data_IF_924006398098
#
_entry.id   IF_924006398098
#
_cell.length_a   1.000
_cell.length_b   1.000
_cell.length_c   1.000
_cell.angle_alpha   90.00
_cell.angle_beta   90.00
_cell.angle_gamma   90.00
#
_symmetry.space_group_name_H-M   'P 1'
#
loop_
_entity.id
_entity.type
_entity.pdbx_description
1 polymer ?
#
# COMPACT_ATOMS: atom_id res chain seq x y z
N UNK A 1 -9.92 1.46 37.37
CA UNK A 1 -10.29 0.05 36.33
C UNK A 1 -11.83 0.11 36.90
N UNK A 2 -12.92 -0.42 36.48
CA UNK A 2 -14.43 -0.75 36.72
C UNK A 2 -14.50 -1.94 37.05
N UNK A 3 -14.64 -2.07 38.49
CA UNK A 3 -15.00 -3.90 38.97
C UNK A 3 -16.16 -3.48 40.09
N UNK A 4 -17.39 -4.41 39.43
CA UNK A 4 -18.58 -4.31 40.09
C UNK A 4 -19.10 -2.37 39.69
N UNK A 5 -18.89 -1.87 38.64
CA UNK A 5 -19.49 -0.83 38.09
C UNK A 5 -19.38 0.36 39.28
N UNK A 6 -17.84 0.45 40.09
CA UNK A 6 -17.00 1.06 40.78
C UNK A 6 -15.74 1.25 40.23
N UNK A 7 -15.48 2.90 39.96
CA UNK A 7 -13.91 2.65 39.45
C UNK A 7 -13.14 2.71 40.66
N UNK A 8 -12.07 1.94 40.48
CA UNK A 8 -11.32 1.69 41.59
C UNK A 8 -9.69 2.56 41.03
N UNK A 9 -8.71 3.39 41.45
CA UNK A 9 -7.86 3.75 41.74
C UNK A 9 -6.84 2.81 41.83
N UNK A 10 -5.96 2.27 41.01
CA UNK A 10 -4.69 1.37 40.61
C UNK A 10 -3.07 2.25 41.33
N UNK A 11 -3.42 3.10 40.89
CA UNK A 11 -2.14 3.96 42.05
C UNK A 11 -2.11 5.30 41.68
N UNK A 12 -2.05 6.42 42.24
CA UNK A 12 -1.61 7.66 42.74
C UNK A 12 -0.95 8.57 41.27
N UNK A 13 0.20 7.79 40.96
CA UNK A 13 1.19 7.95 40.87
C UNK A 13 1.92 7.51 39.16
N UNK A 14 0.79 6.72 38.31
CA UNK A 14 1.24 6.11 37.53
C UNK A 14 1.67 6.60 35.98
N UNK A 15 2.37 6.70 35.56
CA UNK A 15 3.55 7.25 34.32
C UNK A 15 3.25 6.59 33.09
N UNK A 16 3.01 5.27 33.03
CA UNK A 16 2.44 4.78 31.93
C UNK A 16 1.66 3.42 32.58
N UNK A 17 1.14 2.83 31.62
CA UNK A 17 0.44 1.35 31.34
C UNK A 17 0.93 0.48 30.20
N UNK A 18 1.30 -0.68 30.20
CA UNK A 18 1.22 -1.36 29.36
C UNK A 18 0.17 -2.76 29.27
N UNK A 19 -0.35 -2.98 28.72
CA UNK A 19 -1.25 -4.24 28.64
C UNK A 19 -1.29 -5.32 27.61
N UNK A 20 -1.49 -6.43 27.91
CA UNK A 20 -2.16 -7.39 27.06
C UNK A 20 -3.13 -8.44 27.41
N UNK A 21 -3.73 -9.84 26.78
CA UNK A 21 -4.60 -10.11 27.41
C UNK A 21 -4.78 -10.65 28.65
N UNK A 22 -3.78 -10.93 29.27
CA UNK A 22 -3.98 -11.53 30.34
C UNK A 22 -2.30 -11.00 31.58
N UNK A 23 -1.92 -9.85 31.28
CA UNK A 23 -0.97 -9.16 31.55
C UNK A 23 -1.46 -7.91 31.47
N UNK A 24 -1.29 -6.89 32.73
CA UNK A 24 -1.11 -5.36 33.31
C UNK A 24 -0.01 -5.18 33.71
N UNK A 25 0.57 -4.24 32.92
CA UNK A 25 2.24 -3.45 33.67
C UNK A 25 1.86 -2.37 33.50
N UNK A 26 2.09 -1.59 34.94
CA UNK A 26 2.10 0.28 35.26
C UNK A 26 3.18 0.47 35.68
N UNK A 27 4.15 1.44 35.35
CA UNK A 27 4.93 2.21 35.88
C UNK A 27 4.32 3.41 36.32
N UNK A 28 6.11 3.77 37.47
CA UNK A 28 5.77 5.04 38.28
C UNK A 28 7.38 5.45 38.01
N UNK A 29 7.80 6.27 37.52
CA UNK A 29 9.52 6.70 37.55
C UNK A 29 9.75 5.41 37.32
N UNK A 30 10.95 4.97 37.79
CA UNK A 30 11.92 3.90 37.85
C UNK A 30 11.50 2.49 38.04
N UNK A 31 10.54 2.49 38.61
CA UNK A 31 9.31 1.44 39.01
C UNK A 31 8.28 0.93 38.24
N UNK A 32 8.50 -0.82 37.96
CA UNK A 32 7.91 -1.52 37.08
C UNK A 32 6.90 -2.06 38.10
N UNK A 33 5.82 -2.36 37.85
CA UNK A 33 4.77 -3.38 38.69
C UNK A 33 3.70 -3.95 37.66
N UNK A 34 3.45 -5.02 38.20
CA UNK A 34 2.18 -5.94 37.51
C UNK A 34 1.22 -6.31 38.44
N UNK A 35 0.14 -5.79 37.96
CA UNK A 35 -1.32 -5.46 38.34
C UNK A 35 -2.27 -6.97 38.42
N UNK A 36 -2.72 -7.85 39.42
CA UNK A 36 -3.29 -9.09 39.55
C UNK A 36 -4.83 -8.52 39.55
N UNK A 37 -5.49 -8.81 38.37
CA UNK A 37 -6.93 -8.35 38.30
C UNK A 37 -7.74 -9.08 39.11
N UNK A 38 -7.26 -10.00 39.55
CA UNK A 38 -8.44 -11.52 40.60
C UNK A 38 -8.10 -11.34 41.98
N UNK A 39 -6.85 -10.29 42.77
CA UNK A 39 -6.55 -10.41 43.46
C UNK A 39 -6.99 -8.66 44.19
N UNK A 40 -6.65 -8.24 42.71
CA UNK A 40 -6.89 -6.75 43.21
C UNK A 40 -5.59 -5.93 43.52
N UNK A 41 -4.60 -6.17 43.19
CA UNK A 41 -3.41 -6.28 44.46
C UNK A 41 -1.96 -6.09 43.05
N UNK A 42 -1.46 -4.87 43.45
CA UNK A 42 0.09 -4.96 42.44
C UNK A 42 1.33 -5.57 43.17
N UNK A 43 1.97 -5.96 42.36
CA UNK A 43 3.64 -6.56 42.90
C UNK A 43 4.81 -5.80 42.04
N UNK A 44 5.67 -5.05 43.00
CA UNK A 44 6.74 -4.42 42.43
C UNK A 44 7.52 -6.06 41.56
N UNK A 45 8.08 -5.63 39.97
CA UNK A 45 8.26 -6.59 39.52
C UNK A 45 9.91 -6.37 39.16
N UNK A 46 10.33 -4.87 38.81
CA UNK A 46 11.87 -4.20 39.06
C UNK A 46 11.80 -2.87 39.02
N UNK A 47 13.03 -2.38 39.89
CA UNK A 47 13.38 -0.75 39.33
C UNK A 47 14.52 -0.82 38.65
N UNK A 48 14.03 -0.02 37.81
CA UNK A 48 15.35 0.70 36.93
C UNK A 48 16.26 1.81 37.10
N UNK A 49 17.46 2.02 36.73
CA UNK A 49 18.32 2.89 37.04
C UNK A 49 17.81 4.30 36.77
N UNK A 50 16.78 4.45 35.88
CA UNK A 50 16.68 5.45 35.36
C UNK A 50 14.63 5.47 34.86
N UNK A 51 14.42 6.88 34.43
CA UNK A 51 12.69 6.38 34.32
C UNK A 51 11.98 5.65 33.44
N UNK A 52 11.25 4.74 33.32
CA UNK A 52 10.61 4.07 32.54
C UNK A 52 9.82 5.19 31.06
N UNK A 53 10.36 5.18 30.19
CA UNK A 53 9.46 5.59 29.18
C UNK A 53 8.48 4.98 28.80
N UNK A 54 8.18 3.58 28.52
CA UNK A 54 7.38 3.10 27.15
C UNK A 54 7.69 1.39 27.90
N UNK A 55 6.65 0.65 27.91
CA UNK A 55 6.29 -0.49 28.02
C UNK A 55 5.76 -1.54 27.05
N UNK A 56 6.27 -2.26 26.58
CA UNK A 56 5.57 -2.85 25.45
C UNK A 56 5.40 -4.53 26.15
N UNK A 57 4.18 -5.25 26.25
CA UNK A 57 3.58 -6.24 26.91
C UNK A 57 3.33 -7.26 25.65
N UNK A 58 3.68 -8.71 25.92
CA UNK A 58 3.86 -9.70 25.11
C UNK A 58 3.45 -10.91 25.65
N UNK A 59 3.60 -11.80 24.93
CA UNK A 59 3.27 -13.03 25.83
C UNK A 59 3.28 -13.43 26.77
N UNK A 60 2.73 -14.56 27.96
CA UNK A 60 2.86 -15.06 29.07
C UNK A 60 3.62 -13.86 29.65
N UNK A 61 3.52 -12.78 29.54
CA UNK A 61 4.39 -11.35 30.41
C UNK A 61 5.65 -11.75 30.07
N UNK A 62 5.79 -12.05 29.43
CA UNK A 62 6.82 -11.73 28.92
C UNK A 62 7.22 -9.91 28.55
N UNK A 63 7.84 -8.75 28.55
CA UNK A 63 7.94 -7.46 27.98
C UNK A 63 9.29 -6.78 27.09
N UNK A 64 8.79 -6.01 26.64
CA UNK A 64 9.68 -4.94 26.54
C UNK A 64 10.14 -3.89 26.86
N UNK A 65 10.97 -3.44 27.61
CA UNK A 65 11.00 -2.24 28.56
C UNK A 65 11.94 -1.53 27.77
N UNK A 66 11.28 0.03 27.56
CA UNK A 66 12.28 1.26 27.65
C UNK A 66 12.68 2.24 28.26
N UNK A 67 13.88 2.67 28.92
CA UNK A 67 14.29 3.36 29.77
C UNK A 67 15.15 4.28 29.39
N UNK A 68 15.00 5.83 30.10
CA UNK A 68 15.74 6.77 29.25
C UNK A 68 17.13 6.73 29.80
N UNK A 69 18.17 7.08 28.93
CA UNK A 69 19.48 7.08 28.94
C UNK A 69 19.84 8.65 29.32
N UNK A 70 19.21 9.29 28.06
CA UNK A 70 19.54 10.94 28.09
C UNK A 70 18.66 11.48 27.47
N UNK A 71 18.18 12.55 27.05
CA UNK A 71 17.54 13.43 26.32
C UNK A 71 17.05 13.04 24.96
N UNK A 72 17.66 12.06 24.43
CA UNK A 72 17.59 12.17 23.07
C UNK A 72 17.88 10.28 22.69
N UNK A 73 17.88 9.49 23.88
CA UNK A 73 17.89 7.90 23.86
C UNK A 73 17.24 7.61 25.08
N UNK A 74 16.81 5.90 24.70
CA UNK A 74 16.41 4.84 25.50
C UNK A 74 17.34 4.43 25.21
N UNK A 75 17.32 3.18 26.31
CA UNK A 75 17.60 1.60 26.70
C UNK A 75 16.80 1.25 26.44
N UNK A 76 16.63 -0.37 26.21
CA UNK A 76 16.03 -1.61 25.72
C UNK A 76 16.23 -2.41 26.38
N UNK A 77 15.25 -2.74 27.54
CA UNK A 77 15.61 -4.37 28.43
C UNK A 77 14.60 -5.11 28.01
N UNK A 78 14.66 -6.27 28.24
CA UNK A 78 13.93 -7.35 28.01
C UNK A 78 13.46 -8.05 29.09
N UNK A 79 12.39 -8.69 29.84
CA UNK A 79 12.10 -9.32 30.65
C UNK A 79 11.21 -10.44 30.00
N UNK A 80 11.43 -11.73 30.45
CA UNK A 80 10.76 -13.37 30.18
C UNK A 80 9.93 -13.60 31.06
N UNK A 81 9.03 -14.59 30.98
CA UNK A 81 8.24 -15.32 31.38
C UNK A 81 8.04 -15.39 32.89
N UNK A 82 9.12 -15.54 33.43
CA UNK A 82 9.43 -15.51 34.98
C UNK A 82 9.87 -14.57 35.31
N UNK A 83 9.48 -13.46 35.12
CA UNK A 83 9.09 -11.69 35.33
C UNK A 83 10.82 -11.49 35.94
N UNK A 84 12.02 -12.08 34.93
CA UNK A 84 13.40 -11.97 35.57
C UNK A 84 13.78 -10.85 34.36
N UNK A 85 14.01 -9.56 34.10
CA UNK A 85 14.74 -8.46 33.42
C UNK A 85 16.10 -8.81 33.15
N UNK A 86 16.49 -8.55 31.61
CA UNK A 86 17.78 -9.02 31.86
C UNK A 86 18.36 -7.43 32.45
N UNK A 87 19.82 -7.79 33.03
CA UNK A 87 21.01 -6.96 33.69
C UNK A 87 21.36 -5.92 33.06
N UNK A 88 21.54 -6.04 31.68
CA UNK A 88 21.77 -5.31 30.83
C UNK A 88 21.30 -4.90 29.74
N UNK A 89 20.98 -3.27 28.83
CA UNK A 89 20.52 -3.05 27.86
C UNK A 89 20.48 -3.94 26.47
N UNK A 90 19.95 -4.01 25.89
CA UNK A 90 20.31 -5.20 24.80
C UNK A 90 20.26 -4.06 22.84
N UNK A 91 19.61 -2.97 23.65
CA UNK A 91 19.38 -2.03 21.98
C UNK A 91 19.33 -0.89 22.76
N UNK A 92 19.38 0.12 21.70
CA UNK A 92 19.57 2.04 22.02
C UNK A 92 18.73 2.03 21.49
N UNK A 93 17.93 2.77 21.34
CA UNK A 93 16.69 3.46 20.52
C UNK A 93 16.47 5.22 20.70
N UNK A 94 16.37 5.68 19.01
CA UNK A 94 16.22 7.33 19.41
C UNK A 94 14.99 7.80 20.02
N UNK A 95 14.92 8.76 20.98
CA UNK A 95 13.67 9.29 20.97
C UNK A 95 13.53 10.89 21.05
N UNK A 96 14.45 11.34 20.17
CA UNK A 96 14.77 12.79 19.38
C UNK A 96 13.38 13.42 19.33
N UNK A 97 13.25 14.67 19.48
CA UNK A 97 11.73 15.16 19.01
C UNK A 97 11.70 14.75 17.14
N UNK A 98 13.23 15.25 16.60
CA UNK A 98 13.17 14.89 14.77
C UNK A 98 13.10 13.58 14.44
N UNK A 99 13.77 12.81 15.44
CA UNK A 99 13.91 11.66 14.94
C UNK A 99 13.59 10.76 16.13
N UNK A 100 12.33 9.66 16.48
CA UNK A 100 12.00 8.83 17.69
C UNK A 100 11.39 7.65 17.37
N UNK A 101 11.37 6.68 17.95
CA UNK A 101 10.50 5.31 17.76
C UNK A 101 9.11 6.06 18.19
N UNK A 102 8.30 4.88 17.03
CA UNK A 102 6.92 5.40 16.99
C UNK A 102 6.19 4.27 17.11
N UNK A 103 6.47 3.54 18.22
CA UNK A 103 6.07 1.99 17.98
C UNK A 103 7.29 1.06 17.91
N UNK A 104 6.84 -0.15 18.48
CA UNK A 104 7.60 -1.64 19.04
C UNK A 104 7.03 -2.98 18.97
N UNK A 105 6.93 -3.72 18.37
CA UNK A 105 6.28 -4.83 18.73
C UNK A 105 7.82 -5.90 18.56
N UNK A 106 7.17 -7.34 19.70
CA UNK A 106 8.43 -8.39 19.56
C UNK A 106 8.14 -9.60 19.80
N UNK A 107 8.49 -10.29 19.47
CA UNK A 107 7.97 -11.78 20.08
C UNK A 107 9.34 -13.04 19.94
N UNK A 108 8.96 -13.89 21.10
CA UNK A 108 9.83 -14.96 21.10
C UNK A 108 9.68 -16.21 20.56
N UNK A 109 10.16 -16.79 19.67
CA UNK A 109 10.47 -18.31 18.90
C UNK A 109 11.15 -18.55 18.42
N UNK A 110 11.26 -20.04 19.38
CA UNK A 110 12.95 -20.74 19.42
C UNK A 110 13.74 -20.15 20.25
N UNK A 111 13.59 -19.89 21.01
CA UNK A 111 14.25 -19.49 22.55
C UNK A 111 15.53 -18.23 21.54
N UNK A 112 14.83 -17.23 20.22
CA UNK A 112 15.19 -16.02 20.09
C UNK A 112 13.93 -15.23 20.21
N UNK A 113 14.41 -13.95 20.45
CA UNK A 113 14.08 -12.46 20.74
C UNK A 113 14.24 -12.13 19.38
N UNK A 114 12.65 -11.50 18.59
CA UNK A 114 12.75 -10.59 17.43
C UNK A 114 12.16 -9.85 17.84
N UNK A 115 12.43 -8.52 17.46
CA UNK A 115 12.23 -6.92 17.65
C UNK A 115 11.87 -6.34 16.26
N UNK A 116 10.31 -5.69 16.13
CA UNK A 116 10.61 -4.91 15.24
C UNK A 116 10.15 -3.74 15.73
N UNK A 117 10.69 -2.30 15.41
CA UNK A 117 10.49 -1.30 15.49
C UNK A 117 10.48 -0.03 14.76
N UNK A 118 9.72 1.00 14.73
CA UNK A 118 9.76 1.96 13.75
C UNK A 118 10.28 3.32 14.11
N UNK A 119 11.06 4.24 13.23
CA UNK A 119 11.49 4.91 13.35
C UNK A 119 10.75 6.01 12.99
N UNK A 120 9.81 6.88 13.36
CA UNK A 120 9.52 8.28 12.63
C UNK A 120 10.75 9.57 12.67
N UNK A 121 11.17 10.05 11.54
CA UNK A 121 11.80 11.15 11.18
C UNK A 121 11.25 12.36 10.26
N UNK A 122 11.30 13.40 11.23
CA UNK A 122 11.20 14.51 10.50
C UNK A 122 12.43 15.37 9.87
N UNK A 123 12.89 15.78 8.56
CA UNK A 123 13.53 16.76 7.50
C UNK A 123 13.01 17.48 6.94
N UNK A 124 13.38 18.75 6.91
CA UNK A 124 12.53 19.90 6.23
C UNK A 124 11.06 19.61 6.14
N UNK A 125 10.47 19.89 7.47
CA UNK A 125 8.72 19.45 6.60
C UNK A 125 8.46 18.37 6.34
N UNK A 126 9.66 16.98 5.96
CA UNK A 126 9.03 16.14 5.36
C UNK A 126 8.71 14.76 6.66
N UNK A 127 7.93 14.55 6.43
CA UNK A 127 7.58 12.80 7.45
C UNK A 127 8.36 11.68 6.84
N UNK A 128 8.91 10.81 7.66
CA UNK A 128 9.43 9.70 6.87
C UNK A 128 9.45 8.39 8.10
N UNK A 129 8.97 7.36 7.39
CA UNK A 129 9.19 6.27 8.40
C UNK A 129 9.99 5.11 7.93
N UNK A 130 11.13 4.20 9.02
CA UNK A 130 11.88 3.25 8.70
C UNK A 130 11.56 1.78 9.18
N UNK A 131 11.58 0.88 9.25
CA UNK A 131 11.10 -0.26 9.93
C UNK A 131 12.90 -0.82 9.95
N UNK A 132 12.63 -1.31 11.57
CA UNK A 132 13.95 -1.56 11.75
C UNK A 132 13.96 -3.36 12.76
N UNK A 133 14.37 -4.56 12.03
CA UNK A 133 14.47 -5.72 13.29
C UNK A 133 16.01 -5.77 13.73
N UNK A 134 15.91 -6.36 15.14
CA UNK A 134 16.91 -6.85 15.77
C UNK A 134 16.07 -7.94 16.30
N UNK A 135 17.29 -9.30 15.97
CA UNK A 135 17.24 -10.25 16.58
C UNK A 135 19.01 -10.99 17.20
N UNK A 136 18.28 -11.66 18.63
CA UNK A 136 19.19 -11.68 19.16
C UNK A 136 18.73 -13.20 20.19
N UNK A 137 19.83 -14.34 20.31
CA UNK A 137 19.61 -15.43 21.28
C UNK A 137 19.37 -14.84 22.31
N UNK A 138 18.15 -15.87 23.49
CA UNK A 138 17.80 -15.07 24.81
C UNK A 138 19.13 -14.94 25.12
N UNK A 139 19.76 -16.16 25.24
CA UNK A 139 21.01 -16.30 25.99
C UNK A 139 21.71 -15.14 26.01
N UNK A 140 21.77 -14.33 25.05
CA UNK A 140 22.71 -13.19 24.56
C UNK A 140 21.59 -11.80 24.73
N UNK A 141 20.94 -11.74 25.25
CA UNK A 141 19.93 -10.59 25.69
C UNK A 141 20.62 -9.59 26.77
N UNK A 142 21.22 -8.27 26.14
CA UNK A 142 22.24 -7.92 26.99
C UNK A 142 23.54 -8.03 27.68
N UNK A 143 23.72 -9.05 26.46
CA UNK A 143 25.57 -9.10 26.43
C UNK A 143 26.42 -8.22 25.53
N UNK A 144 25.49 -7.11 24.69
CA UNK A 144 26.00 -6.51 24.16
C UNK A 144 24.98 -5.63 23.47
N UNK A 145 25.22 -3.87 22.62
CA UNK A 145 23.99 -3.57 22.57
C UNK A 145 23.81 -3.67 21.07
N UNK A 146 22.69 -4.04 20.60
CA UNK A 146 22.51 -4.17 19.17
C UNK A 146 22.12 -3.26 18.21
N UNK A 147 22.29 -3.10 17.21
CA UNK A 147 21.85 -2.43 16.01
C UNK A 147 21.04 -2.88 15.20
N UNK A 148 19.50 -2.00 15.13
CA UNK A 148 18.30 -2.34 14.23
C UNK A 148 18.67 -2.39 12.57
N UNK A 149 18.38 -3.15 12.17
CA UNK A 149 19.10 -4.01 9.97
C UNK A 149 17.90 -3.24 9.59
N UNK A 150 17.75 -2.65 8.88
CA UNK A 150 16.82 -1.70 7.65
C UNK A 150 15.83 -2.58 7.23
N UNK A 151 14.30 -2.99 7.71
CA UNK A 151 13.36 -4.22 6.69
C UNK A 151 12.72 -2.89 5.18
N UNK A 152 12.99 -3.49 4.31
CA UNK A 152 12.39 -2.95 3.25
C UNK A 152 10.92 -3.85 2.96
N UNK A 153 9.97 -2.86 2.50
CA UNK A 153 8.76 -3.55 2.07
C UNK A 153 8.90 -3.04 0.52
N UNK A 154 8.21 -4.32 -0.18
CA UNK A 154 7.90 -4.23 -1.74
C UNK A 154 6.30 -4.57 -1.72
N UNK A 155 5.73 -4.41 -2.58
CA UNK A 155 4.05 -4.33 -3.12
C UNK A 155 4.66 -5.86 -3.81
N UNK A 156 3.56 -6.57 -3.33
CA UNK A 156 4.04 -8.50 -3.88
C UNK A 156 3.30 -8.11 -5.23
N UNK A 157 2.42 -7.50 -5.77
CA UNK A 157 1.82 -7.79 -6.97
C UNK A 157 2.44 -6.86 -8.33
N UNK A 158 3.37 -5.54 -7.71
CA UNK A 158 4.32 -4.91 -8.68
C UNK A 158 5.63 -5.16 -8.70
N UNK A 159 5.85 -5.84 -7.54
CA UNK A 159 7.58 -5.66 -6.81
C UNK A 159 8.10 -3.90 -6.72
N UNK A 160 7.38 -3.22 -6.47
CA UNK A 160 7.41 -1.96 -6.53
C UNK A 160 8.12 -1.70 -4.85
N UNK A 161 8.84 -1.16 -4.51
CA UNK A 161 9.32 -0.20 -2.98
C UNK A 161 7.64 0.34 -2.53
N UNK A 162 7.69 -0.04 -1.07
CA UNK A 162 7.06 0.41 -0.50
C UNK A 162 7.60 1.77 0.36
N UNK A 163 7.09 2.85 0.18
CA UNK A 163 7.33 3.96 0.41
C UNK A 163 6.95 3.96 1.94
N UNK A 164 7.46 4.64 3.21
CA UNK A 164 7.37 5.20 4.58
C UNK A 164 6.48 3.84 5.23
N UNK A 165 6.88 2.96 4.79
CA UNK A 165 6.69 1.59 5.69
C UNK A 165 6.61 1.57 7.35
N UNK A 166 5.60 2.01 8.08
CA UNK A 166 5.55 2.08 9.46
C UNK A 166 4.29 1.37 10.60
N UNK A 167 4.22 1.57 11.47
CA UNK A 167 3.23 0.94 12.28
C UNK A 167 3.09 -0.24 12.15
N UNK A 168 4.39 -0.96 12.61
CA UNK A 168 4.70 -2.66 12.39
C UNK A 168 4.44 -3.38 13.47
N UNK A 169 3.24 -4.39 13.20
CA UNK A 169 3.05 -5.59 14.27
C UNK A 169 2.67 -6.76 13.78
N UNK A 170 3.88 -7.42 14.55
CA UNK A 170 3.26 -9.39 14.18
C UNK A 170 1.82 -9.59 14.37
N UNK A 171 1.21 -10.49 13.75
CA UNK A 171 -0.21 -11.04 13.81
C UNK A 171 0.54 -12.60 12.86
N UNK A 172 -0.99 -13.39 13.36
CA UNK A 172 -0.80 -14.77 12.88
C UNK A 172 -1.74 -14.60 12.03
N UNK A 173 -1.43 -15.34 10.73
CA UNK A 173 -2.99 -15.02 9.79
C UNK A 173 -2.30 -16.45 9.16
N UNK A 174 -3.58 -17.51 8.92
CA UNK A 174 -4.05 -18.51 8.75
C UNK A 174 -2.80 -19.81 9.23
N UNK A 175 -2.82 -19.11 10.86
CA UNK A 175 -1.73 -20.34 11.31
C UNK A 175 -0.14 -19.70 11.13
N UNK A 176 0.24 -18.81 10.23
CA UNK A 176 1.48 -18.59 9.59
C UNK A 176 1.72 -17.11 9.95
N UNK A 177 3.14 -16.78 10.49
CA UNK A 177 3.72 -15.82 11.15
C UNK A 177 3.29 -14.63 10.04
N UNK A 178 3.15 -13.53 10.46
CA UNK A 178 2.84 -12.81 9.40
C UNK A 178 2.87 -11.05 10.05
N UNK A 179 3.55 -10.33 9.30
CA UNK A 179 3.88 -8.64 9.96
C UNK A 179 2.74 -7.82 9.14
N UNK A 180 1.78 -7.12 9.50
CA UNK A 180 0.98 -5.84 9.31
C UNK A 180 1.64 -4.69 9.55
N UNK A 181 1.31 -3.85 8.14
CA UNK A 181 2.00 -2.70 8.81
C UNK A 181 1.54 -1.38 7.55
N UNK A 182 1.87 0.16 7.59
CA UNK A 182 1.03 0.91 6.92
C UNK A 182 1.93 0.99 5.98
N UNK A 183 1.65 1.90 4.71
CA UNK A 183 2.64 2.38 3.68
C UNK A 183 1.64 3.07 3.09
N UNK A 184 2.38 3.91 1.90
CA UNK A 184 2.09 4.79 1.39
C UNK A 184 1.02 4.06 0.14
N UNK A 185 -0.35 4.12 -0.34
CA UNK A 185 -1.22 3.33 -0.97
C UNK A 185 -0.99 3.89 -2.71
N UNK A 186 -0.44 2.25 -3.06
CA UNK A 186 -0.05 2.07 -4.66
C UNK A 186 -1.38 2.23 -5.97
N UNK A 187 -2.36 2.64 -5.36
CA UNK A 187 -3.80 1.92 -6.35
C UNK A 187 -4.41 3.93 -6.91
N UNK A 188 -4.77 3.30 -7.79
CA UNK A 188 -5.41 4.67 -8.79
C UNK A 188 -6.34 5.39 -7.55
N UNK A 189 -5.73 6.48 -7.64
CA UNK A 189 -7.08 7.73 -6.60
C UNK A 189 -6.41 7.67 -5.04
N UNK A 190 -5.64 6.56 -4.41
CA UNK A 190 -5.19 6.33 -3.50
C UNK A 190 -4.51 7.48 -2.71
N UNK A 191 -4.27 8.64 -3.50
CA UNK A 191 -3.40 9.83 -3.22
C UNK A 191 -2.68 10.16 -2.00
N UNK A 192 -1.62 9.00 -1.89
CA UNK A 192 -0.66 8.70 -1.13
C UNK A 192 -1.12 8.46 0.56
N UNK A 193 -2.26 8.50 0.67
CA UNK A 193 -3.15 7.71 1.74
C UNK A 193 -1.99 6.28 1.89
N UNK A 194 -2.10 6.29 3.60
CA UNK A 194 -1.75 5.43 4.16
C UNK A 194 -2.64 4.10 3.94
N UNK A 195 -2.17 3.22 3.49
CA UNK A 195 -3.18 1.61 3.16
C UNK A 195 -2.35 0.92 4.35
N UNK A 196 -3.33 -0.08 4.74
CA UNK A 196 -2.74 -1.68 5.59
C UNK A 196 -2.48 -2.74 4.63
N UNK A 197 -0.72 -3.05 5.01
CA UNK A 197 -0.78 -4.35 4.35
C UNK A 197 0.14 -5.64 5.16
N UNK A 198 -0.20 -6.62 4.75
CA UNK A 198 0.50 -7.94 5.59
C UNK A 198 0.69 -8.77 4.40
N UNK A 199 2.62 -8.36 5.28
CA UNK A 199 3.51 -9.88 4.48
C UNK A 199 4.04 -11.14 5.38
N UNK A 200 3.86 -11.85 4.67
CA UNK A 200 4.43 -13.58 5.49
C UNK A 200 5.76 -12.92 5.99
N UNK A 201 5.97 -13.30 7.41
CA UNK A 201 7.08 -12.96 8.20
C UNK A 201 8.14 -13.71 7.80
N UNK A 202 9.51 -13.20 7.05
CA UNK A 202 10.64 -14.15 6.97
C UNK A 202 11.88 -13.63 7.30
N UNK A 203 12.57 -14.28 7.62
CA UNK A 203 14.34 -14.27 7.98
C UNK A 203 14.81 -13.00 7.33
N UNK A 204 14.51 -12.40 6.11
CA UNK A 204 15.24 -11.99 4.87
C UNK A 204 14.95 -10.20 5.57
N UNK A 205 16.12 -9.25 4.65
CA UNK A 205 15.55 -7.94 4.47
C UNK A 205 14.55 -7.17 4.43
N UNK A 206 13.32 -8.11 3.50
CA UNK A 206 12.80 -7.33 2.40
C UNK A 206 11.61 -8.60 2.63
N UNK A 207 10.34 -7.73 2.99
CA UNK A 207 9.51 -8.33 2.93
C UNK A 207 8.18 -8.01 2.00
N UNK A 208 7.65 -8.96 1.50
CA UNK A 208 6.58 -8.88 0.19
C UNK A 208 5.32 -8.60 0.38
N UNK A 209 5.04 -7.84 0.62
CA UNK A 209 3.48 -7.23 1.33
C UNK A 209 2.52 -7.13 -0.04
N UNK A 210 0.98 -7.70 0.66
CA UNK A 210 -0.24 -7.53 0.25
C UNK A 210 -0.93 -6.66 0.83
N UNK A 211 -2.20 -5.84 -0.11
CA UNK A 211 -2.86 -4.75 1.06
C UNK A 211 -4.14 -5.32 1.18
N UNK A 212 -4.55 -5.23 2.42
CA UNK A 212 -5.61 -5.35 3.25
C UNK A 212 -6.51 -4.59 3.40
N UNK A 213 -6.17 -3.45 3.42
CA UNK A 213 -7.66 -2.57 3.44
C UNK A 213 -7.73 -1.92 1.86
N UNK A 214 -8.77 -1.88 1.78
CA UNK A 214 -9.25 -0.96 0.26
C UNK A 214 -9.97 0.07 -0.02
N UNK A 215 -9.50 0.94 1.32
CA UNK A 215 -10.03 2.42 1.66
C UNK A 215 -8.95 3.23 1.44
N UNK A 216 -9.39 4.94 0.98
CA UNK A 216 -8.44 5.54 0.46
C UNK A 216 -8.01 6.27 1.57
N UNK A 217 -8.70 6.05 3.22
CA UNK A 217 -8.52 7.14 4.23
C UNK A 217 -7.39 6.59 5.24
N UNK A 218 -6.73 7.46 5.50
CA UNK A 218 -5.29 7.25 6.78
C UNK A 218 -5.60 5.95 7.33
N UNK A 219 -5.20 4.60 7.25
CA UNK A 219 -4.89 3.45 8.27
C UNK A 219 -3.94 3.71 9.63
N UNK A 220 -4.92 3.57 10.65
CA UNK A 220 -4.36 3.82 11.83
C UNK A 220 -4.71 2.13 12.79
N UNK A 221 -3.30 2.17 13.24
CA UNK A 221 -3.01 1.38 14.45
C UNK A 221 -4.08 -0.28 14.22
N UNK A 222 -3.45 -1.39 13.31
CA UNK A 222 -4.42 -2.11 13.19
C UNK A 222 -3.90 -3.31 14.77
N UNK A 223 -5.21 -3.89 15.14
CA UNK A 223 -4.99 -4.70 16.01
C UNK A 223 -5.96 -6.09 15.75
N UNK A 224 -5.08 -7.35 16.01
CA UNK A 224 -5.62 -8.79 16.07
C UNK A 224 -6.91 -8.93 17.07
N UNK A 225 -7.86 -9.23 16.39
CA UNK A 225 -9.05 -9.43 17.25
C UNK A 225 -8.90 -11.14 17.78
N UNK A 226 -8.48 -12.03 16.60
CA UNK A 226 -9.08 -13.30 16.93
C UNK A 226 -7.82 -14.22 15.56
N UNK A 227 -7.10 -14.81 15.73
CA UNK A 227 -6.61 -15.76 14.69
C UNK A 227 -7.16 -15.35 13.15
N UNK A 228 -8.31 -15.28 13.26
CA UNK A 228 -9.04 -15.01 11.62
C UNK A 228 -9.49 -13.43 11.35
N UNK A 229 -9.41 -12.95 12.63
CA UNK A 229 -9.34 -11.21 12.39
C UNK A 229 -8.82 -10.30 12.78
N UNK A 230 -8.44 -9.23 12.14
CA UNK A 230 -8.04 -7.70 12.11
C UNK A 230 -9.20 -6.86 12.26
N UNK A 231 -8.57 -5.85 13.01
CA UNK A 231 -9.36 -4.33 12.93
C UNK A 231 -8.50 -3.55 12.88
N UNK A 232 -9.06 -2.23 12.51
CA UNK A 232 -7.97 -0.83 12.51
C UNK A 232 -9.16 0.24 12.79
N UNK A 233 -8.35 1.36 12.71
CA UNK A 233 -9.36 2.78 12.56
C UNK A 233 -8.77 3.09 11.18
N UNK A 234 -9.65 4.12 10.28
CA UNK A 234 -9.71 4.68 9.70
C UNK A 234 -10.24 6.31 9.60
N UNK A 235 -9.18 7.38 9.10
CA UNK A 235 -9.47 8.75 9.22
C UNK A 235 -9.95 9.14 8.17
N UNK A 236 -11.72 9.72 8.25
CA UNK A 236 -11.76 10.43 6.70
C UNK A 236 -11.71 11.80 6.46
N UNK A 237 -11.34 12.40 7.26
CA UNK A 237 -10.98 13.99 7.74
C UNK A 237 -11.73 14.82 8.62
N UNK A 238 -13.29 14.04 9.03
CA UNK A 238 -13.97 14.11 10.44
C UNK A 238 -14.22 13.27 11.16
N UNK A 239 -14.39 12.23 11.12
CA UNK A 239 -14.56 10.64 11.90
C UNK A 239 -13.22 9.49 11.93
N UNK A 240 -13.66 8.94 12.44
CA UNK A 240 -12.59 7.57 12.77
C UNK A 240 -13.52 6.62 12.82
N UNK A 241 -13.20 5.49 12.05
CA UNK A 241 -14.53 4.47 11.78
C UNK A 241 -14.08 3.30 11.90
N UNK A 242 -14.58 2.30 12.25
CA UNK A 242 -13.95 0.91 12.73
C UNK A 242 -13.86 -0.13 11.41
N UNK A 243 -12.88 -0.43 11.32
CA UNK A 243 -12.79 -1.68 9.85
C UNK A 243 -12.45 -2.51 10.55
N UNK A 244 -12.47 -4.12 10.10
CA UNK A 244 -12.10 -5.24 10.05
C UNK A 244 -11.93 -6.05 8.64
N UNK A 245 -10.85 -6.91 9.30
CA UNK A 245 -10.76 -7.88 8.18
C UNK A 245 -10.55 -9.20 8.37
N UNK A 246 -11.42 -10.08 7.78
CA UNK A 246 -11.76 -11.54 8.39
C UNK A 246 -11.74 -12.67 7.35
N UNK A 247 -11.01 -13.25 7.84
CA UNK A 247 -10.69 -14.86 6.94
C UNK A 247 -11.84 -15.74 6.92
N UNK A 248 -12.87 -15.82 7.82
CA UNK A 248 -13.81 -16.26 8.23
C UNK A 248 -14.88 -16.37 6.15
N UNK A 249 -15.21 -17.78 6.06
CA UNK A 249 -15.36 -17.32 4.96
C UNK A 249 -17.24 -17.06 4.33
N UNK A 250 -17.77 -16.52 5.48
CA UNK A 250 -19.19 -16.48 5.43
C UNK A 250 -19.16 -14.66 5.27
N UNK A 251 -17.89 -13.90 6.39
CA UNK A 251 -17.44 -12.73 6.35
C UNK A 251 -17.17 -12.27 4.92
N UNK A 252 -16.26 -13.33 4.79
CA UNK A 252 -15.48 -12.67 3.22
C UNK A 252 -16.79 -12.60 2.38
N UNK A 253 -17.58 -13.58 1.85
CA UNK A 253 -18.70 -13.73 1.05
C UNK A 253 -19.70 -12.64 1.06
N UNK A 254 -19.67 -12.43 2.20
CA UNK A 254 -21.01 -11.34 2.69
C UNK A 254 -20.04 -10.13 2.41
N UNK A 255 -18.59 -9.96 2.28
CA UNK A 255 -18.13 -8.29 1.97
C UNK A 255 -17.92 -8.23 0.83
N UNK A 256 -17.77 -9.38 -0.33
CA UNK A 256 -17.59 -8.97 -1.55
C UNK A 256 -19.38 -8.59 -2.70
N UNK A 257 -20.48 -8.65 -1.65
CA UNK A 257 -21.49 -8.04 -2.29
C UNK A 257 -21.62 -6.40 -2.38
N UNK A 258 -22.55 -6.43 -3.39
CA UNK A 258 -22.39 -4.49 -3.79
C UNK A 258 -23.09 -3.93 -2.66
N UNK A 259 -22.32 -2.88 -2.09
CA UNK A 259 -22.47 -1.92 -1.53
C UNK A 259 -23.10 -0.70 -2.01
N UNK A 260 -24.05 0.17 -1.44
CA UNK A 260 -24.08 1.80 -1.48
C UNK A 260 -22.72 2.26 -2.06
N UNK A 261 -21.98 2.02 -0.85
CA UNK A 261 -20.04 2.57 -1.29
C UNK A 261 -19.20 2.03 -2.23
N UNK A 262 -19.61 0.81 -2.42
CA UNK A 262 -18.74 0.22 -3.52
C UNK A 262 -19.51 1.00 -5.58
N UNK A 263 -20.60 1.21 -4.95
CA UNK A 263 -21.41 1.85 -6.66
C UNK A 263 -20.91 3.17 -6.83
N UNK A 264 -20.50 4.22 -5.21
CA UNK A 264 -20.26 5.64 -5.65
C UNK A 264 -18.66 5.61 -5.65
N UNK A 265 -17.57 4.75 -5.10
CA UNK A 265 -16.49 4.64 -5.59
C UNK A 265 -15.93 4.05 -6.64
N UNK A 266 -17.39 3.27 -7.33
CA UNK A 266 -16.59 3.07 -8.96
C UNK A 266 -17.69 3.88 -9.62
N UNK A 267 -18.38 4.45 -9.36
CA UNK A 267 -18.64 6.10 -10.45
C UNK A 267 -17.72 6.95 -10.10
N UNK A 268 -17.06 7.20 -9.23
CA UNK A 268 -16.16 8.44 -8.78
C UNK A 268 -14.80 7.89 -9.66
N UNK A 269 -14.31 6.66 -9.25
CA UNK A 269 -13.20 5.87 -9.82
C UNK A 269 -13.16 6.07 -11.35
N UNK A 270 -14.53 5.56 -12.15
CA UNK A 270 -14.87 5.58 -13.56
C UNK A 270 -15.05 7.06 -14.08
N UNK A 271 -15.10 8.24 -13.11
CA UNK A 271 -15.02 9.25 -13.70
C UNK A 271 -13.32 9.89 -13.62
N UNK A 272 -12.29 9.60 -13.11
CA UNK A 272 -11.15 10.41 -12.94
C UNK A 272 -10.72 9.17 -13.74
N UNK A 273 -11.20 7.65 -14.38
CA UNK A 273 -10.40 7.09 -15.17
C UNK A 273 -10.79 7.77 -16.45
N UNK A 274 -11.99 8.38 -16.76
CA UNK A 274 -12.51 9.05 -18.45
C UNK A 274 -11.90 9.99 -18.19
N UNK A 275 -11.36 11.44 -17.28
CA UNK A 275 -10.63 12.46 -17.48
C UNK A 275 -9.24 11.90 -17.58
N UNK A 276 -8.54 10.89 -17.07
CA UNK A 276 -7.34 9.93 -17.50
C UNK A 276 -6.91 9.49 -19.38
N UNK A 277 -8.83 9.07 -19.32
CA UNK A 277 -8.33 9.23 -21.12
C UNK A 277 -8.32 10.09 -22.01
N UNK A 278 -9.08 11.50 -21.49
CA UNK A 278 -9.02 13.04 -22.42
C UNK A 278 -7.41 13.49 -22.52
N UNK A 279 -6.82 13.02 -21.89
CA UNK A 279 -4.96 12.69 -22.28
C UNK A 279 -4.36 12.14 -23.29
N UNK A 280 -5.53 11.07 -23.33
CA UNK A 280 -4.92 10.13 -24.30
C UNK A 280 -5.16 10.95 -25.68
N UNK A 281 -6.74 11.73 -25.28
CA UNK A 281 -6.91 12.05 -26.87
C UNK A 281 -6.24 13.34 -27.27
N UNK A 282 -5.23 14.04 -26.13
CA UNK A 282 -4.38 15.03 -26.82
C UNK A 282 -3.26 14.05 -27.25
N UNK A 283 -2.47 13.40 -26.30
CA UNK A 283 -1.18 12.58 -27.69
C UNK A 283 -2.01 11.95 -28.53
N UNK A 284 -3.12 11.45 -28.57
CA UNK A 284 -3.59 10.77 -30.13
C UNK A 284 -3.55 11.76 -31.28
N UNK A 285 -3.82 12.95 -31.23
CA UNK A 285 -3.45 13.84 -32.69
C UNK A 285 -1.98 13.51 -32.94
N UNK A 286 -0.60 13.09 -32.05
CA UNK A 286 0.03 13.08 -32.64
C UNK A 286 0.54 11.61 -33.79
N UNK A 287 -0.12 11.03 -33.32
CA UNK A 287 -0.64 9.85 -34.19
C UNK A 287 -1.29 10.12 -35.44
N UNK A 288 -2.18 11.08 -35.89
CA UNK A 288 -2.67 11.72 -37.02
C UNK A 288 -1.94 12.40 -37.80
N UNK A 289 -1.12 13.32 -37.25
CA UNK A 289 -0.21 13.96 -38.16
C UNK A 289 0.31 13.52 -39.76
N UNK A 290 1.00 12.11 -39.35
CA UNK A 290 1.96 11.82 -40.60
C UNK A 290 0.84 11.41 -41.26
N UNK A 291 0.11 10.90 -40.90
CA UNK A 291 -1.52 10.29 -41.95
C UNK A 291 -2.04 11.79 -42.82
N UNK A 292 -2.27 12.28 -42.19
CA UNK A 292 -2.93 13.87 -42.66
C UNK A 292 -1.39 14.33 -43.73
N UNK A 293 -0.41 14.42 -43.19
CA UNK A 293 0.66 15.04 -43.88
C UNK A 293 1.18 14.26 -44.81
N UNK A 294 0.70 12.99 -45.23
CA UNK A 294 0.60 11.97 -46.16
C UNK A 294 -0.37 12.25 -46.84
N UNK A 295 -1.72 12.42 -46.87
CA UNK A 295 -3.01 12.93 -47.94
C UNK A 295 -2.43 14.43 -48.37
N UNK A 296 -2.26 15.45 -47.68
CA UNK A 296 -2.14 16.83 -47.70
C UNK A 296 -1.05 16.49 -49.24
N UNK A 297 0.46 16.04 -49.04
CA UNK A 297 1.61 15.84 -50.08
C UNK A 297 0.63 15.23 -51.19
N UNK A 298 -0.23 13.84 -51.12
CA UNK A 298 -0.47 13.47 -52.54
C UNK A 298 -1.87 14.52 -52.64
N UNK A 299 -2.27 15.13 -52.27
CA UNK A 299 -3.20 16.22 -52.93
C UNK A 299 -2.75 17.21 -53.28
N UNK A 300 -1.54 17.63 -52.95
CA UNK A 300 -0.76 18.89 -53.69
C UNK A 300 -0.33 18.42 -55.00
N UNK A 301 0.35 16.96 -54.69
CA UNK A 301 1.81 16.77 -55.86
C UNK A 301 0.94 14.97 -56.58
N UNK A 302 -0.29 14.61 -56.89
CA UNK A 302 -0.82 13.87 -56.84
C UNK A 302 -2.11 14.02 -56.91
N UNK A 303 -3.12 14.71 -57.01
CA UNK A 303 -4.66 14.88 -57.30
C UNK A 303 -5.12 13.71 -57.89
N UNK A 304 -4.88 13.14 -58.90
CA UNK A 304 -5.15 11.83 -59.35
C UNK A 304 -5.55 10.78 -58.46
N UNK A 305 -4.90 10.74 -57.39
CA UNK A 305 -4.83 9.42 -56.35
C UNK A 305 -5.85 9.27 -55.82
N UNK A 306 -6.81 10.67 -55.52
CA UNK A 306 -8.25 10.63 -55.48
C UNK A 306 -9.11 10.62 -56.15
N UNK A 307 -8.79 10.47 -57.22
CA UNK A 307 -9.91 10.39 -58.46
C UNK A 307 -10.65 9.50 -58.67
N UNK A 308 -10.40 8.30 -57.77
CA UNK A 308 -11.28 6.90 -58.01
C UNK A 308 -12.54 7.16 -57.33
N UNK A 309 -13.47 6.03 -58.05
CA UNK A 309 -15.16 6.07 -57.24
C UNK A 309 -14.69 4.58 -56.12
N UNK A 310 -14.80 5.32 -54.96
CA UNK A 310 -14.24 4.08 -53.53
C UNK A 310 -13.20 4.36 -53.28
N UNK A 311 -12.80 3.51 -52.76
CA UNK A 311 -11.69 3.55 -51.52
C UNK A 311 -10.51 4.03 -52.15
N UNK A 312 -9.84 4.46 -52.42
CA UNK A 312 -8.66 4.69 -52.92
C UNK A 312 -7.17 4.19 -52.27
N UNK A 313 -5.99 4.41 -53.11
CA UNK A 313 -5.14 3.46 -52.14
C UNK A 313 -4.08 4.08 -51.23
N UNK A 314 -4.24 6.11 -51.52
CA UNK A 314 -4.11 6.65 -50.85
C UNK A 314 -4.66 7.02 -48.86
N UNK A 315 -5.85 6.17 -49.19
CA UNK A 315 -6.80 6.57 -48.07
C UNK A 315 -6.48 4.86 -47.09
N UNK A 316 -6.05 3.80 -48.27
CA UNK A 316 -5.14 2.42 -47.28
C UNK A 316 -4.12 2.98 -46.31
N UNK A 317 -3.24 3.73 -47.44
CA UNK A 317 -1.82 4.09 -46.99
C UNK A 317 -1.42 5.02 -46.28
N UNK A 318 -2.25 5.98 -46.08
CA UNK A 318 -2.69 7.30 -44.41
C UNK A 318 -2.95 5.74 -43.66
N UNK A 319 -4.22 4.96 -43.68
CA UNK A 319 -4.42 3.90 -42.07
C UNK A 319 -3.47 3.23 -41.62
N UNK A 320 -2.64 2.89 -43.04
CA UNK A 320 -1.45 2.03 -42.15
C UNK A 320 -0.51 2.69 -41.86
N UNK A 321 -0.36 3.99 -42.23
CA UNK A 321 0.83 5.06 -41.65
C UNK A 321 0.23 5.02 -40.06
N UNK A 322 -1.19 5.46 -40.01
CA UNK A 322 -1.56 5.90 -38.84
C UNK A 322 -1.80 4.41 -37.79
N UNK A 323 -1.84 3.09 -38.19
CA UNK A 323 -1.76 2.10 -36.99
C UNK A 323 -0.17 1.80 -37.07
N UNK A 324 0.46 2.34 -37.50
CA UNK A 324 2.58 1.99 -37.02
C UNK A 324 2.12 3.32 -35.61
N UNK A 325 1.99 4.31 -35.64
CA UNK A 325 2.09 4.99 -34.89
C UNK A 325 1.65 4.78 -32.94
N UNK A 326 1.15 4.84 -33.22
CA UNK A 326 0.01 4.10 -31.49
C UNK A 326 1.11 2.85 -30.89
N UNK A 327 2.28 2.07 -31.49
CA UNK A 327 2.74 1.44 -31.63
C UNK A 327 3.91 2.41 -30.73
N UNK A 328 4.55 2.75 -31.27
CA UNK A 328 6.18 4.13 -30.77
C UNK A 328 5.26 4.21 -29.68
N UNK A 329 4.31 3.95 -29.20
CA UNK A 329 3.80 5.06 -27.40
C UNK A 329 3.55 4.21 -26.81
N UNK A 330 3.61 2.97 -26.92
CA UNK A 330 2.95 1.23 -26.47
C UNK A 330 3.76 0.81 -24.91
N UNK A 331 4.73 1.29 -25.43
CA UNK A 331 6.18 1.48 -24.42
C UNK A 331 5.90 2.62 -22.90
N UNK A 332 5.50 3.64 -23.57
CA UNK A 332 5.24 4.74 -22.08
C UNK A 332 3.58 4.45 -21.78
N UNK A 333 2.59 4.15 -22.43
CA UNK A 333 1.50 3.92 -22.42
C UNK A 333 0.97 2.64 -21.38
N UNK A 334 1.68 1.60 -21.30
CA UNK A 334 1.44 0.60 -20.94
C UNK A 334 2.74 0.29 -20.16
N UNK A 335 2.92 1.42 -19.01
CA UNK A 335 4.20 1.04 -18.19
C UNK A 335 3.91 -0.06 -16.97
N UNK A 336 4.26 0.26 -16.15
CA UNK A 336 4.64 -0.52 -14.85
C UNK A 336 2.91 -0.35 -14.06
N UNK A 337 2.57 1.00 -14.05
CA UNK A 337 1.39 1.42 -13.48
C UNK A 337 0.04 0.93 -14.36
N UNK A 338 0.09 0.65 -15.41
CA UNK A 338 -0.94 0.19 -16.31
C UNK A 338 -0.76 -1.41 -16.36
N UNK A 339 0.02 -2.34 -15.95
CA UNK A 339 0.23 -3.68 -15.86
C UNK A 339 -0.92 -3.56 -14.08
N UNK A 340 -0.42 -2.72 -13.19
CA UNK A 340 -1.08 -2.60 -11.40
C UNK A 340 -2.48 -2.47 -11.60
N UNK A 341 -3.24 -1.78 -12.86
CA UNK A 341 -4.43 -1.24 -12.64
C UNK A 341 -5.48 -1.41 -13.69
N UNK A 342 -4.70 -2.33 -14.75
CA UNK A 342 -5.76 -2.98 -15.72
C UNK A 342 -5.88 -4.23 -15.35
N UNK A 343 -7.49 -4.62 -16.08
CA UNK A 343 -8.01 -5.78 -15.42
C UNK A 343 -7.21 -7.00 -16.30
N UNK A 344 -7.82 -8.11 -15.58
CA UNK A 344 -6.37 -9.08 -15.77
C UNK A 344 -6.51 -9.78 -17.00
N UNK A 345 -7.61 -9.54 -17.61
CA UNK A 345 -8.07 -10.30 -19.51
C UNK A 345 -7.23 -9.34 -20.52
N UNK A 346 -6.31 -7.78 -19.73
CA UNK A 346 -5.46 -7.04 -20.60
C UNK A 346 -4.24 -6.99 -19.88
N UNK A 347 -3.71 -7.84 -19.16
CA UNK A 347 -2.56 -7.95 -18.54
C UNK A 347 -1.78 -8.92 -18.85
N UNK A 348 -1.65 -9.84 -20.13
CA UNK A 348 -0.63 -10.81 -20.63
C UNK A 348 0.56 -10.64 -20.95
N UNK A 349 1.41 -11.76 -20.97
CA UNK A 349 3.15 -11.31 -21.52
C UNK A 349 2.54 -11.29 -23.20
N UNK A 350 2.68 -9.43 -23.58
CA UNK A 350 2.58 -8.77 -25.10
C UNK A 350 1.35 -8.48 -25.43
N UNK A 351 0.51 -8.68 -24.22
CA UNK A 351 -1.04 -7.91 -24.71
C UNK A 351 -0.92 -6.26 -25.15
N UNK A 352 -0.18 -5.63 -24.93
CA UNK A 352 0.06 -4.62 -25.53
C UNK A 352 -0.09 -4.73 -26.77
N UNK A 353 0.89 -5.13 -27.97
CA UNK A 353 0.46 -5.39 -29.01
C UNK A 353 -0.54 -6.44 -29.70
N UNK A 354 -1.07 -6.96 -28.89
CA UNK A 354 -2.30 -7.69 -28.94
C UNK A 354 -3.45 -7.16 -29.10
N UNK A 355 -3.89 -5.95 -28.16
CA UNK A 355 -4.40 -4.77 -27.72
C UNK A 355 -4.88 -3.64 -29.09
N UNK A 356 -3.41 -3.42 -29.56
CA UNK A 356 -3.63 -2.36 -30.06
C UNK A 356 -3.90 -3.58 -31.93
N UNK A 357 -3.67 -4.29 -32.20
CA UNK A 357 -4.12 -5.13 -33.03
C UNK A 357 -5.89 -5.58 -33.34
N UNK A 358 -6.40 -5.68 -31.83
CA UNK A 358 -7.64 -6.16 -31.69
C UNK A 358 -8.36 -5.30 -32.16
N UNK A 359 -7.88 -3.84 -31.38
CA UNK A 359 -8.69 -2.41 -32.02
C UNK A 359 -8.75 -1.97 -33.32
N UNK A 360 -7.49 -2.48 -33.80
CA UNK A 360 -6.98 -2.10 -35.52
C UNK A 360 -8.46 -3.30 -36.25
N UNK A 361 -8.20 -4.63 -35.94
CA UNK A 361 -9.10 -5.20 -36.49
C UNK A 361 -10.76 -5.18 -36.21
N UNK A 362 -11.23 -4.79 -35.19
CA UNK A 362 -12.44 -4.20 -35.41
C UNK A 362 -12.70 -2.83 -35.36
N UNK A 363 -11.92 -1.93 -35.65
CA UNK A 363 -11.87 -0.44 -36.32
C UNK A 363 -11.95 -0.95 -38.01
N UNK A 364 -11.26 -1.81 -38.11
CA UNK A 364 -11.24 -2.17 -39.93
C UNK A 364 -12.38 -2.60 -39.97
N UNK A 365 -13.17 -3.37 -39.66
CA UNK A 365 -14.71 -4.36 -39.88
C UNK A 365 -15.41 -3.11 -39.93
N UNK A 366 -15.50 -1.99 -38.87
CA UNK A 366 -16.59 -1.07 -38.79
C UNK A 366 -16.23 0.10 -39.91
N UNK A 367 -15.09 0.40 -40.40
CA UNK A 367 -14.52 1.37 -41.38
C UNK A 367 -15.11 0.75 -42.31
N UNK A 368 -14.60 -0.60 -42.97
CA UNK A 368 -15.49 -1.37 -44.27
C UNK A 368 -16.69 -1.20 -44.21
N UNK A 369 -17.60 -1.42 -43.28
CA UNK A 369 -19.13 -1.63 -42.98
C UNK A 369 -19.41 -0.26 -43.17
N UNK A 370 -19.20 0.75 -42.30
CA UNK A 370 -19.41 2.02 -42.07
C UNK A 370 -19.47 3.52 -43.07
N UNK A 371 -18.23 2.81 -43.70
CA UNK A 371 -17.31 4.41 -44.57
C UNK A 371 -18.58 3.97 -45.46
N UNK A 372 -18.88 5.34 -45.65
CA UNK A 372 -19.90 6.06 -46.50
C UNK A 372 -19.26 6.14 -48.60
N UNK A 373 -19.64 5.25 -49.36
CA UNK A 373 -19.19 5.36 -50.44
C UNK A 373 -18.97 6.82 -51.07
N UNK A 374 -19.49 7.40 -50.80
CA UNK A 374 -19.71 8.74 -51.17
C UNK A 374 -18.72 9.77 -50.64
N UNK A 375 -18.32 9.18 -49.64
CA UNK A 375 -16.65 9.84 -48.68
C UNK A 375 -15.31 9.91 -49.09
N UNK A 376 -14.80 11.18 -49.51
CA UNK A 376 -13.80 11.54 -50.03
C UNK A 376 -12.39 10.96 -49.38
N UNK A 377 -11.54 10.21 -49.52
CA UNK A 377 -10.35 9.56 -49.38
C UNK A 377 -9.93 10.29 -48.07
N UNK A 378 -10.09 11.42 -47.66
CA UNK A 378 -9.62 12.31 -46.15
C UNK A 378 -10.82 11.72 -45.48
N UNK A 379 -11.75 11.62 -45.67
CA UNK A 379 -12.79 11.98 -44.61
C UNK A 379 -13.07 10.23 -44.11
N UNK A 380 -13.13 8.83 -45.28
CA UNK A 380 -12.76 7.49 -45.24
C UNK A 380 -11.79 7.90 -43.99
N UNK A 381 -10.96 8.42 -44.53
CA UNK A 381 -9.27 8.16 -43.43
C UNK A 381 -9.72 8.81 -41.77
N UNK A 382 -10.09 10.02 -41.62
CA UNK A 382 -10.30 10.44 -40.28
C UNK A 382 -11.52 9.53 -39.65
N UNK A 383 -12.37 8.89 -40.38
CA UNK A 383 -13.34 7.77 -39.49
C UNK A 383 -12.79 7.42 -39.47
N UNK A 384 -11.96 5.89 -40.16
CA UNK A 384 -11.13 5.07 -39.34
C UNK A 384 -9.97 5.64 -38.43
N UNK A 385 -9.54 6.78 -38.16
CA UNK A 385 -8.71 7.50 -36.82
C UNK A 385 -9.46 7.25 -35.89
N UNK A 386 -10.61 8.35 -35.76
CA UNK A 386 -11.50 8.42 -34.82
C UNK A 386 -12.31 7.37 -34.41
N UNK A 387 -12.36 6.51 -35.15
CA UNK A 387 -13.48 5.23 -34.56
C UNK A 387 -12.17 4.49 -33.80
N UNK A 388 -11.20 4.13 -34.18
CA UNK A 388 -9.52 3.67 -33.53
C UNK A 388 -9.56 4.08 -32.32
N UNK A 389 -9.21 5.89 -32.21
CA UNK A 389 -9.05 6.33 -31.04
C UNK A 389 -9.93 6.30 -29.89
N UNK A 390 -11.28 6.67 -30.68
CA UNK A 390 -12.40 5.80 -29.80
C UNK A 390 -11.86 4.79 -28.72
N UNK A 391 -12.40 4.09 -29.53
CA UNK A 391 -11.51 2.48 -28.79
C UNK A 391 -10.41 2.73 -28.14
N UNK A 392 -9.15 2.93 -28.31
CA UNK A 392 -8.17 3.15 -27.68
C UNK A 392 -8.48 3.82 -26.32
N UNK A 393 -9.33 4.92 -26.49
CA UNK A 393 -9.64 5.76 -25.29
C UNK A 393 -10.68 5.21 -24.63
N UNK A 394 -11.15 4.25 -24.65
CA UNK A 394 -12.12 3.35 -24.10
C UNK A 394 -11.73 2.54 -23.30
N UNK A 395 -10.86 1.94 -23.64
CA UNK A 395 -10.52 0.54 -23.57
C UNK A 395 -9.02 0.46 -22.84
N UNK A 396 -8.22 1.37 -23.41
CA UNK A 396 -6.93 1.50 -22.82
C UNK A 396 -6.26 2.84 -21.93
N UNK A 397 -7.22 3.85 -22.48
CA UNK A 397 -7.17 5.18 -21.82
C UNK A 397 -7.54 5.31 -20.78
N UNK A 398 -8.60 4.68 -19.99
CA UNK A 398 -8.47 4.82 -18.59
C UNK A 398 -7.03 4.62 -17.35
N UNK A 399 -6.57 3.10 -18.25
CA UNK A 399 -5.36 2.92 -17.17
C UNK A 399 -4.20 3.74 -17.92
N UNK A 400 -3.90 4.61 -18.47
CA UNK A 400 -2.13 5.05 -19.23
C UNK A 400 -1.79 6.28 -18.42
N UNK A 401 -2.79 6.74 -17.39
CA UNK A 401 -2.19 8.22 -16.81
C UNK A 401 -2.33 8.09 -15.42
N UNK A 402 -1.38 8.23 -14.37
CA UNK A 402 -1.00 8.20 -12.96
C UNK A 402 -1.44 9.87 -13.27
N UNK A 403 -2.72 9.73 -12.63
CA UNK A 403 -2.91 11.40 -11.90
C UNK A 403 -2.47 11.23 -10.56
N UNK A 404 -1.38 12.02 -10.43
CA UNK A 404 -0.43 11.82 -8.80
C UNK A 404 0.42 10.97 -9.07
#
# INVERSE_FOLDING_TARGET
>A
MTQDSKDQILSKEITGLGVSANDIYYWSNEQLYEYNVQEGSSREVYTFPSEISDVHVGDNGKAVIQVLQDDTHDFVYYMNENRVVSEKPFLLVNTAPNKKVDGLTFKVTDEKLTLLYNEKSRTQGTLSYSTYKVQVPLQEVGSSILTGSKVEFVNKDTGEKLANAGGVQFVNVDGKESVVFTSEGQRIGDNSAMSLYAAPFQDQGILEGSPLSTTKHVTYSPVQLTDEALVWFNYDGGTYELYGASQNDQVVSESTNWSKRSVKEALNNGVLMMFSSLVTVLTSFYWVLPSLFLLILLYIFRPNAFEKDGISWAEYASIIIFMLMPISYTSNAMNAYFYQVAPEYFVFPGSGYALLLLISVITWVIWKIGRDPDWGSFAGAFYFMGIYILFYITSIGPYIFNLF
#
